data_IF_647029838046
#
_entry.id   IF_647029838046
#
_cell.length_a   1.000
_cell.length_b   1.000
_cell.length_c   1.000
_cell.angle_alpha   90.00
_cell.angle_beta   90.00
_cell.angle_gamma   90.00
#
_symmetry.space_group_name_H-M   'P 1'
#
loop_
_entity.id
_entity.type
_entity.pdbx_description
1 polymer ?
#
# COMPACT_ATOMS: atom_id res chain seq x y z
N UNK A 1 30.02 -19.96 -5.62
CA UNK A 1 29.19 -19.76 -3.65
C UNK A 1 29.40 -18.13 -4.55
N UNK A 2 27.92 -18.02 -4.47
CA UNK A 2 28.07 -16.67 -4.26
C UNK A 2 26.74 -15.87 -2.94
N UNK A 3 27.18 -15.46 -2.01
CA UNK A 3 26.70 -14.84 -0.46
C UNK A 3 25.95 -13.37 -1.12
N UNK A 4 24.62 -13.87 -1.23
CA UNK A 4 23.77 -12.74 -1.07
C UNK A 4 22.32 -12.93 -0.29
N UNK A 5 22.31 -13.62 0.44
CA UNK A 5 21.04 -14.11 1.17
C UNK A 5 21.06 -13.41 2.29
N UNK A 6 21.73 -12.41 3.04
CA UNK A 6 21.61 -11.50 4.26
C UNK A 6 21.26 -10.56 4.10
N UNK A 7 21.55 -9.85 3.34
CA UNK A 7 20.39 -8.44 3.05
C UNK A 7 19.37 -8.41 2.65
N UNK A 8 18.85 -8.85 1.93
CA UNK A 8 17.10 -9.12 1.39
C UNK A 8 16.41 -9.71 3.39
N UNK A 9 16.72 -10.84 3.88
CA UNK A 9 16.31 -10.55 5.21
C UNK A 9 16.27 -9.78 6.35
N UNK A 10 17.48 -8.99 5.74
CA UNK A 10 17.77 -7.90 7.02
C UNK A 10 16.48 -6.76 6.47
N UNK A 11 16.64 -7.00 5.29
CA UNK A 11 15.41 -5.77 4.46
C UNK A 11 14.01 -6.03 4.94
N UNK A 12 13.87 -6.98 4.66
CA UNK A 12 12.31 -7.49 5.34
C UNK A 12 11.95 -7.69 6.84
N UNK A 13 12.49 -8.17 7.31
CA UNK A 13 12.66 -8.56 8.89
C UNK A 13 12.90 -7.43 9.53
N UNK A 14 13.78 -6.54 9.25
CA UNK A 14 14.17 -5.86 10.36
C UNK A 14 13.89 -4.01 9.45
N UNK A 15 14.27 -3.57 8.34
CA UNK A 15 13.94 -2.53 8.07
C UNK A 15 13.02 -2.07 7.21
N UNK A 16 11.69 -2.68 6.84
CA UNK A 16 10.57 -2.76 6.87
C UNK A 16 9.75 -2.68 8.16
N UNK A 17 9.39 -3.56 8.73
CA UNK A 17 8.60 -2.84 10.04
C UNK A 17 8.89 -2.18 10.76
N UNK A 18 10.68 -1.65 10.64
CA UNK A 18 10.92 -0.82 11.64
C UNK A 18 10.59 0.70 10.63
N UNK A 19 10.50 0.93 9.69
CA UNK A 19 10.11 2.25 8.63
C UNK A 19 8.89 2.38 9.04
N UNK A 20 7.83 1.05 8.64
CA UNK A 20 6.35 1.25 8.85
C UNK A 20 6.49 1.73 10.66
N UNK A 21 6.61 1.18 11.58
CA UNK A 21 6.88 1.58 12.64
C UNK A 21 7.09 3.09 12.95
N UNK A 22 8.24 3.66 11.99
CA UNK A 22 8.34 5.03 12.10
C UNK A 22 7.23 5.95 11.43
N UNK A 23 6.88 5.53 10.58
CA UNK A 23 5.45 5.80 9.83
C UNK A 23 4.26 6.43 11.01
N UNK A 24 4.18 5.04 11.79
CA UNK A 24 3.04 4.65 13.05
C UNK A 24 3.36 5.91 13.98
N UNK A 25 4.73 6.13 14.41
CA UNK A 25 5.27 7.27 15.36
C UNK A 25 4.88 8.62 14.71
N UNK A 26 5.29 9.08 13.57
CA UNK A 26 5.35 10.25 12.70
C UNK A 26 4.05 10.41 12.51
N UNK A 27 3.71 9.63 12.23
CA UNK A 27 2.30 9.76 11.66
C UNK A 27 1.11 10.55 12.61
N UNK A 28 1.51 9.91 14.21
CA UNK A 28 0.69 10.29 15.02
C UNK A 28 0.89 11.64 15.86
N UNK A 29 2.27 11.75 15.51
CA UNK A 29 3.36 13.05 15.86
C UNK A 29 2.53 14.26 15.72
N UNK A 30 2.30 15.06 16.37
CA UNK A 30 1.75 16.88 16.24
C UNK A 30 2.42 18.05 17.27
N UNK A 31 2.75 19.04 16.85
CA UNK A 31 3.48 19.85 17.58
C UNK A 31 2.12 21.04 17.79
N UNK A 32 2.03 21.30 18.88
CA UNK A 32 0.94 22.10 19.54
C UNK A 32 1.40 23.87 19.20
N UNK A 33 1.22 24.74 18.72
CA UNK A 33 1.56 26.30 18.07
C UNK A 33 2.12 26.67 19.62
N UNK A 34 1.37 26.92 20.67
CA UNK A 34 1.65 27.65 21.88
C UNK A 34 2.86 27.34 22.50
N UNK A 35 2.47 25.78 23.37
CA UNK A 35 3.74 25.18 24.19
C UNK A 35 4.93 24.54 23.62
N UNK A 36 4.78 24.37 22.31
CA UNK A 36 5.47 23.83 21.09
C UNK A 36 5.72 22.16 21.65
N UNK A 37 4.87 21.62 22.33
CA UNK A 37 4.68 20.24 23.24
C UNK A 37 4.52 18.73 22.12
N UNK A 38 5.27 18.06 22.16
CA UNK A 38 4.81 16.92 20.90
C UNK A 38 4.10 16.42 22.20
N UNK A 39 2.43 15.92 21.31
CA UNK A 39 1.45 15.68 21.33
C UNK A 39 1.14 14.18 20.14
N UNK A 40 0.79 13.04 20.84
CA UNK A 40 0.51 12.03 20.10
C UNK A 40 -0.96 11.52 19.82
N UNK A 41 -1.32 11.70 18.83
CA UNK A 41 -3.03 11.31 18.61
C UNK A 41 -3.22 10.64 18.06
N UNK A 42 -3.95 9.57 18.26
CA UNK A 42 -4.28 8.43 17.72
C UNK A 42 -5.37 8.49 16.69
N UNK A 43 -5.28 7.26 15.72
CA UNK A 43 -5.50 7.26 14.53
C UNK A 43 -7.51 7.13 14.72
N UNK A 44 -8.34 8.19 14.03
CA UNK A 44 -9.70 8.19 14.60
C UNK A 44 -10.04 7.07 13.91
N UNK A 45 -11.55 6.31 14.11
CA UNK A 45 -12.29 5.25 13.23
C UNK A 45 -12.23 5.79 11.85
N UNK A 46 -12.67 6.36 11.35
CA UNK A 46 -12.96 6.38 9.93
C UNK A 46 -11.23 6.52 9.25
N UNK A 47 -10.03 6.75 9.56
CA UNK A 47 -8.78 6.46 8.92
C UNK A 47 -8.32 4.70 9.36
N UNK A 48 -8.80 3.87 10.82
CA UNK A 48 -9.30 2.74 10.59
C UNK A 48 -9.66 2.10 9.33
N UNK A 49 -10.83 2.19 9.11
CA UNK A 49 -11.73 1.87 7.76
C UNK A 49 -11.10 2.28 6.76
N UNK A 50 -10.96 3.42 6.37
CA UNK A 50 -10.08 3.51 5.00
C UNK A 50 -8.84 3.32 5.49
N UNK A 51 -8.06 2.38 6.44
CA UNK A 51 -7.09 1.33 6.47
C UNK A 51 -7.24 0.45 5.60
N UNK A 52 -8.24 -0.56 6.34
CA UNK A 52 -9.00 -1.59 6.28
C UNK A 52 -9.54 -1.55 4.49
N UNK A 53 -9.92 -0.87 4.16
CA UNK A 53 -10.03 -0.74 2.32
C UNK A 53 -8.96 -0.30 1.66
N UNK A 54 -8.03 -0.01 2.27
CA UNK A 54 -6.30 -0.22 1.26
C UNK A 54 -5.96 -1.41 1.63
N UNK A 55 -5.93 -1.62 2.89
CA UNK A 55 -4.97 -3.26 3.34
C UNK A 55 -5.93 -4.36 2.08
N UNK A 56 -7.19 -4.40 1.96
CA UNK A 56 -7.86 -5.16 0.86
C UNK A 56 -7.31 -5.21 -0.41
N UNK A 57 -7.34 -3.58 -0.82
CA UNK A 57 -6.42 -3.24 -1.95
C UNK A 57 -5.62 -3.66 -2.22
N UNK A 58 -4.50 -3.85 -1.26
CA UNK A 58 -3.06 -4.22 -1.25
C UNK A 58 -3.23 -5.58 -1.82
N UNK A 59 -3.74 -6.65 -0.72
CA UNK A 59 -3.89 -7.80 -0.99
C UNK A 59 -4.40 -8.31 -2.44
N UNK A 60 -5.54 -7.47 -2.77
CA UNK A 60 -6.30 -7.35 -4.37
C UNK A 60 -5.05 -7.48 -4.96
N UNK A 61 -4.49 -6.09 -5.27
CA UNK A 61 -3.24 -5.80 -5.89
C UNK A 61 -2.28 -6.39 -5.83
N UNK A 62 -2.23 -7.62 -5.39
CA UNK A 62 -0.72 -8.52 -5.49
C UNK A 62 0.43 -7.41 -4.85
N UNK A 63 0.09 -7.13 -3.86
CA UNK A 63 1.42 -6.24 -3.36
C UNK A 63 1.47 -6.45 -1.96
N UNK A 64 0.81 -7.37 -1.22
CA UNK A 64 0.47 -8.52 -0.31
C UNK A 64 0.35 -10.08 -0.74
N UNK A 65 0.79 -10.53 -0.90
CA UNK A 65 0.22 -12.22 -0.81
C UNK A 65 0.35 -12.55 0.31
N UNK A 66 -0.86 -12.84 0.96
CA UNK A 66 -0.83 -13.89 2.19
C UNK A 66 -0.78 -14.90 2.31
N UNK A 67 -1.02 -15.42 0.84
CA UNK A 67 -0.70 -17.20 0.84
C UNK A 67 0.21 -17.37 1.10
N UNK A 68 1.59 -16.18 0.37
CA UNK A 68 3.10 -16.72 0.37
C UNK A 68 3.68 -16.02 2.05
N UNK A 69 2.51 -15.44 2.46
CA UNK A 69 3.26 -15.35 3.78
C UNK A 69 2.94 -15.84 5.01
N UNK A 70 2.19 -16.70 4.70
CA UNK A 70 1.55 -17.78 6.16
C UNK A 70 1.67 -18.89 5.78
N UNK A 71 2.52 -19.78 5.68
CA UNK A 71 2.54 -21.32 5.50
C UNK A 71 3.34 -22.71 6.74
N UNK A 72 2.57 -23.92 6.26
CA UNK A 72 3.42 -24.88 7.36
C UNK A 72 5.05 -24.83 7.13
N UNK A 73 4.99 -24.19 5.77
CA UNK A 73 6.39 -24.73 4.99
C UNK A 73 7.31 -23.51 5.84
N UNK A 74 7.15 -22.76 6.63
CA UNK A 74 7.87 -21.20 6.83
C UNK A 74 8.19 -21.86 8.42
N UNK A 75 8.89 -21.42 9.10
CA UNK A 75 9.57 -21.26 10.30
C UNK A 75 8.45 -20.66 10.97
N UNK A 76 7.84 -20.93 12.49
CA UNK A 76 7.30 -20.11 13.07
C UNK A 76 7.68 -18.18 12.90
N UNK A 77 8.89 -18.45 13.55
CA UNK A 77 9.70 -16.98 13.83
C UNK A 77 9.33 -16.10 12.57
N UNK A 78 9.15 -16.84 11.38
CA UNK A 78 9.05 -16.33 9.87
C UNK A 78 7.36 -15.98 9.88
N UNK A 79 7.04 -16.81 10.38
CA UNK A 79 5.02 -16.56 9.70
C UNK A 79 4.80 -15.23 11.09
N UNK A 80 5.46 -15.34 12.49
CA UNK A 80 5.34 -14.07 13.05
C UNK A 80 5.89 -12.69 12.38
N UNK A 81 6.81 -12.70 12.10
CA UNK A 81 7.48 -11.65 11.38
C UNK A 81 6.50 -11.21 10.31
N UNK A 82 5.75 -11.85 9.75
CA UNK A 82 5.16 -11.44 8.47
C UNK A 82 3.57 -10.86 8.99
N UNK A 83 3.22 -11.65 9.84
CA UNK A 83 1.95 -11.03 10.48
C UNK A 83 2.33 -9.89 11.83
N UNK A 84 3.51 -9.12 11.94
CA UNK A 84 3.93 -8.14 12.65
C UNK A 84 3.54 -7.24 11.74
N UNK A 85 3.97 -7.83 10.18
CA UNK A 85 4.66 -6.60 9.27
C UNK A 85 3.43 -6.12 8.82
N UNK A 86 2.58 -6.95 8.36
CA UNK A 86 1.28 -7.15 8.26
C UNK A 86 0.63 -5.73 8.98
N UNK A 87 0.50 -6.35 10.59
CA UNK A 87 0.21 -5.37 11.27
C UNK A 87 0.80 -3.87 11.16
N UNK A 88 1.96 -3.89 11.08
CA UNK A 88 2.68 -2.64 11.18
C UNK A 88 1.91 -1.77 9.90
N UNK A 89 1.81 -2.46 8.61
CA UNK A 89 1.68 -1.72 7.50
C UNK A 89 -0.02 -1.06 7.64
N UNK A 90 -0.58 -1.54 8.09
CA UNK A 90 -1.67 -1.14 8.62
C UNK A 90 -2.11 -0.39 9.74
N UNK A 91 -1.46 -0.18 10.76
CA UNK A 91 -1.39 0.96 11.52
C UNK A 91 -0.43 2.13 10.66
N UNK A 92 0.47 1.85 9.84
CA UNK A 92 1.16 2.74 9.49
C UNK A 92 0.36 3.41 8.32
N UNK A 93 -0.99 2.65 7.52
CA UNK A 93 -1.39 3.42 6.06
C UNK A 93 -2.73 3.87 7.24
N UNK A 94 -3.44 3.58 8.30
CA UNK A 94 -3.99 4.47 9.35
C UNK A 94 -3.71 5.55 9.33
N UNK A 95 -1.86 5.60 10.28
CA UNK A 95 -1.28 7.16 10.49
C UNK A 95 -0.94 7.52 9.23
N UNK A 96 -1.09 7.47 7.62
CA UNK A 96 -0.97 7.81 6.73
C UNK A 96 -2.33 8.53 6.22
N UNK A 97 -3.50 8.25 6.30
CA UNK A 97 -4.44 8.95 6.26
C UNK A 97 -5.45 9.75 7.34
N UNK A 98 -4.64 9.96 8.40
CA UNK A 98 -4.71 10.70 9.70
C UNK A 98 -3.83 11.74 9.16
N UNK A 99 -2.45 11.70 8.76
CA UNK A 99 -1.76 12.68 8.13
C UNK A 99 -2.36 13.49 7.35
N UNK A 100 -2.89 13.04 6.08
CA UNK A 100 -3.48 13.66 4.87
C UNK A 100 -5.04 14.64 5.20
N UNK A 101 -5.43 13.75 6.03
CA UNK A 101 -6.99 14.13 6.49
C UNK A 101 -6.58 15.79 7.32
N UNK A 102 -7.59 16.61 7.38
CA UNK A 102 -7.97 17.56 8.26
C UNK A 102 -8.40 17.09 9.84
N UNK A 103 -7.79 17.37 11.06
CA UNK A 103 -8.55 17.36 12.29
C UNK A 103 -9.66 17.08 12.44
N UNK A 104 -10.45 18.45 12.08
CA UNK A 104 -11.54 18.32 12.55
C UNK A 104 -12.75 19.31 11.74
N UNK A 105 -13.68 19.32 11.66
CA UNK A 105 -15.19 19.92 10.76
C UNK A 105 -15.44 19.16 9.84
N UNK A 106 -15.99 20.23 8.60
CA UNK A 106 -17.06 19.68 7.56
C UNK A 106 -15.70 19.19 6.49
N UNK A 107 -14.37 19.96 6.18
CA UNK A 107 -13.05 19.50 5.49
C UNK A 107 -12.74 17.85 5.80
N UNK A 108 -12.87 17.57 7.11
CA UNK A 108 -12.09 16.40 7.27
C UNK A 108 -13.58 15.41 6.80
N UNK A 109 -14.62 15.40 7.52
CA UNK A 109 -15.91 14.69 6.70
C UNK A 109 -15.84 14.61 4.95
N UNK A 110 -15.75 15.50 4.44
CA UNK A 110 -15.82 15.88 2.89
C UNK A 110 -13.90 15.21 2.09
N UNK A 111 -13.10 15.06 2.92
CA UNK A 111 -12.11 14.38 2.29
C UNK A 111 -11.97 13.33 2.64
N UNK A 112 -12.76 12.48 3.85
CA UNK A 112 -12.88 11.38 4.44
C UNK A 112 -13.96 10.52 3.16
N UNK A 113 -14.96 11.59 3.38
CA UNK A 113 -15.62 10.47 2.26
C UNK A 113 -15.21 10.42 0.79
N UNK A 114 -14.65 11.20 -0.02
CA UNK A 114 -13.91 10.81 -1.19
C UNK A 114 -12.84 10.27 -0.97
N UNK A 115 -12.06 9.94 0.20
CA UNK A 115 -11.25 8.82 0.24
C UNK A 115 -12.10 7.38 0.05
N UNK A 116 -12.91 7.28 1.09
CA UNK A 116 -13.86 6.23 1.16
C UNK A 116 -14.47 5.56 -0.25
N UNK A 117 -15.32 6.62 -0.85
CA UNK A 117 -15.73 6.77 -2.28
C UNK A 117 -14.54 6.09 -2.92
N UNK A 118 -13.53 6.74 -2.94
CA UNK A 118 -12.37 6.29 -4.04
C UNK A 118 -12.15 4.75 -3.81
N UNK A 119 -11.55 4.31 -2.95
CA UNK A 119 -11.14 3.16 -2.02
C UNK A 119 -12.46 2.33 -2.34
N UNK A 120 -13.70 2.38 -1.93
CA UNK A 120 -14.42 1.58 -2.11
C UNK A 120 -15.04 1.13 -3.51
N UNK A 121 -14.94 2.33 -4.47
CA UNK A 121 -14.65 2.04 -6.10
C UNK A 121 -13.51 1.12 -6.51
N UNK A 122 -12.73 1.38 -5.96
CA UNK A 122 -11.08 0.89 -6.74
C UNK A 122 -11.26 -0.87 -6.06
N UNK A 123 -11.73 -1.31 -5.23
CA UNK A 123 -11.75 -2.47 -5.01
C UNK A 123 -12.81 -3.40 -5.92
N UNK A 124 -13.42 -2.89 -7.31
CA UNK A 124 -13.89 -3.27 -7.76
C UNK A 124 -13.01 -3.54 -9.11
N UNK A 125 -11.49 -2.79 -9.30
CA UNK A 125 -10.63 -2.76 -10.28
C UNK A 125 -9.57 -3.64 -10.45
N UNK A 126 -9.16 -4.38 -11.14
CA UNK A 126 -7.72 -5.09 -11.36
C UNK A 126 -6.59 -3.88 -11.36
N UNK A 127 -6.38 -3.92 -10.44
CA UNK A 127 -4.72 -3.31 -10.22
C UNK A 127 -3.85 -3.99 -10.13
N UNK A 128 -2.59 -3.97 -10.86
CA UNK A 128 -1.27 -4.38 -10.41
C UNK A 128 -0.66 -3.86 -9.31
N UNK A 129 0.11 -3.86 -8.66
CA UNK A 129 0.80 -3.78 -7.87
C UNK A 129 1.73 -2.05 -8.28
N UNK A 130 2.40 -2.01 -9.11
CA UNK A 130 3.22 -0.75 -9.40
C UNK A 130 2.35 0.22 -9.62
N UNK A 131 0.73 0.15 -10.30
CA UNK A 131 -0.63 0.31 -11.12
C UNK A 131 -1.08 1.30 -9.44
N UNK A 132 -1.24 0.40 -8.27
CA UNK A 132 -1.76 0.78 -7.26
C UNK A 132 -1.20 2.13 -6.96
N UNK A 133 0.50 1.39 -6.21
CA UNK A 133 1.41 2.13 -5.60
C UNK A 133 1.23 3.91 -5.99
N UNK A 134 1.51 3.79 -7.53
CA UNK A 134 1.35 5.18 -8.61
C UNK A 134 0.52 5.91 -7.95
N UNK A 135 -1.21 4.79 -8.39
CA UNK A 135 -2.18 6.21 -8.25
C UNK A 135 -2.33 6.43 -6.52
N UNK A 136 -1.56 5.74 -5.24
CA UNK A 136 -1.73 5.75 -4.08
C UNK A 136 -0.87 7.26 -3.93
N UNK A 137 0.10 7.37 -4.54
CA UNK A 137 1.21 8.45 -3.84
C UNK A 137 0.80 9.33 -4.36
N UNK A 138 0.06 9.45 -5.65
CA UNK A 138 -0.59 10.36 -6.44
C UNK A 138 -1.56 10.97 -5.48
N UNK A 139 -2.77 10.03 -5.33
CA UNK A 139 -3.52 10.55 -4.11
C UNK A 139 -3.39 11.01 -2.88
N UNK A 140 -2.78 10.35 -2.44
CA UNK A 140 -1.40 11.51 -0.96
C UNK A 140 -1.37 12.71 -1.41
N UNK A 141 -0.37 12.58 -2.10
CA UNK A 141 0.22 13.80 -2.60
C UNK A 141 -0.97 14.68 -2.63
N UNK A 142 -1.94 14.70 -3.98
CA UNK A 142 -2.89 15.58 -4.10
C UNK A 142 -3.71 15.93 -2.67
N UNK A 143 -4.13 14.79 -2.34
CA UNK A 143 -5.01 15.41 -0.55
C UNK A 143 -3.76 16.04 0.25
N UNK A 144 -3.06 15.92 0.63
CA UNK A 144 -1.63 16.97 0.93
C UNK A 144 -1.56 18.34 0.61
N UNK A 145 -1.42 18.35 -0.83
CA UNK A 145 -1.42 19.45 -1.31
C UNK A 145 -2.57 20.51 -0.72
N UNK A 146 -3.62 19.47 -1.36
CA UNK A 146 -4.85 20.36 -1.29
C UNK A 146 -5.49 20.67 0.36
N UNK A 147 -5.27 20.38 1.45
CA UNK A 147 -5.20 20.39 2.81
C UNK A 147 -4.35 21.55 2.90
N UNK A 148 -2.89 21.35 2.82
CA UNK A 148 -2.25 22.68 3.02
C UNK A 148 -2.63 24.11 1.95
N UNK A 149 -2.90 24.08 0.89
CA UNK A 149 -3.55 25.17 -0.22
C UNK A 149 -4.49 25.43 0.65
N UNK A 150 -5.61 24.74 0.94
CA UNK A 150 -6.85 24.89 1.63
C UNK A 150 -7.07 25.40 2.79
N UNK A 151 -5.81 24.85 3.99
CA UNK A 151 -5.48 25.88 5.12
C UNK A 151 -5.26 26.83 5.00
N UNK A 152 -4.05 27.30 4.20
CA UNK A 152 -3.35 28.59 3.80
C UNK A 152 -4.50 29.49 3.14
N UNK A 153 -5.60 29.27 2.49
CA UNK A 153 -6.41 30.00 1.51
C UNK A 153 -7.24 30.62 2.80
N UNK A 154 -7.70 29.99 3.99
CA UNK A 154 -8.70 29.79 5.33
C UNK A 154 -7.80 30.89 6.24
N UNK A 155 -6.81 30.37 6.53
CA UNK A 155 -6.07 31.43 7.28
C UNK A 155 -5.12 32.59 6.77
N UNK A 156 -5.72 33.02 5.20
CA UNK A 156 -5.63 33.88 4.87
C UNK A 156 -6.05 35.28 5.43
N UNK A 157 -5.28 36.47 6.06
CA UNK A 157 -5.67 37.34 6.20
C UNK A 157 -6.62 38.26 5.09
N UNK A 158 -6.43 38.31 4.09
CA UNK A 158 -7.57 39.11 3.28
C UNK A 158 -8.56 38.07 2.68
N UNK A 159 -9.61 38.44 3.25
CA UNK A 159 -11.16 37.56 2.95
C UNK A 159 -11.02 37.13 1.50
N UNK A 160 -10.57 36.06 1.11
CA UNK A 160 -11.26 35.81 -0.24
C UNK A 160 -12.79 34.88 0.15
N UNK A 161 -13.42 34.54 -1.59
CA UNK A 161 -14.36 34.35 -1.88
C UNK A 161 -15.23 33.27 -0.62
N UNK A 162 -13.75 32.35 -0.47
CA UNK A 162 -14.04 30.96 0.12
C UNK A 162 -14.49 30.93 1.53
N UNK A 163 -13.82 32.35 2.29
CA UNK A 163 -14.42 32.34 3.41
C UNK A 163 -15.77 33.14 4.01
N UNK A 164 -16.06 33.73 2.04
CA UNK A 164 -17.39 33.92 2.03
C UNK A 164 -18.40 32.64 2.04
N UNK A 165 -17.95 31.64 1.17
CA UNK A 165 -18.49 30.56 1.42
C UNK A 165 -18.79 29.76 2.72
N UNK A 166 -17.42 29.53 3.23
CA UNK A 166 -17.46 29.15 4.71
C UNK A 166 -18.50 29.65 5.71
N UNK A 167 -18.24 30.44 5.30
CA UNK A 167 -19.21 31.66 6.80
C UNK A 167 -20.51 31.24 6.64
N UNK A 168 -21.07 31.27 5.17
CA UNK A 168 -22.64 30.57 5.15
C UNK A 168 -22.54 29.15 5.37
N UNK A 169 -21.78 28.38 4.99
CA UNK A 169 -21.70 26.87 5.39
C UNK A 169 -21.52 26.64 6.62
N UNK A 170 -20.25 27.48 7.47
CA UNK A 170 -20.96 26.92 9.09
C UNK A 170 -21.78 27.83 9.59
N UNK A 171 -22.63 28.78 9.37
CA UNK A 171 -23.61 29.41 9.94
C UNK A 171 -25.01 28.35 10.12
N UNK A 172 -25.07 27.61 9.02
CA UNK A 172 -26.14 26.24 9.43
C UNK A 172 -25.72 25.69 9.76
N UNK A 173 -24.00 25.30 10.46
CA UNK A 173 -23.87 23.67 10.68
C UNK A 173 -23.36 24.15 12.88
N UNK A 174 -23.12 25.29 12.77
CA UNK A 174 -22.17 25.97 13.88
C UNK A 174 -22.37 26.09 15.53
N UNK A 175 -23.11 25.81 16.05
CA UNK A 175 -22.83 25.88 17.65
C UNK A 175 -22.13 25.27 18.49
N UNK A 176 -20.86 24.99 17.71
CA UNK A 176 -20.23 24.30 18.45
C UNK A 176 -18.50 23.84 18.37
N UNK A 177 -18.37 24.71 17.19
CA UNK A 177 -16.69 23.76 16.15
C UNK A 177 -15.57 24.79 16.14
N UNK A 178 -15.68 25.94 16.63
CA UNK A 178 -14.13 26.99 16.26
C UNK A 178 -13.01 26.93 17.37
N UNK A 179 -13.08 25.97 18.39
CA UNK A 179 -12.00 25.63 19.12
C UNK A 179 -11.12 25.02 18.44
N UNK A 180 -10.11 24.90 16.93
CA UNK A 180 -9.34 24.13 16.12
C UNK A 180 -8.22 24.68 17.09
N UNK A 181 -7.97 23.74 17.67
CA UNK A 181 -6.44 24.23 18.37
C UNK A 181 -5.24 24.70 17.25
N UNK A 182 -4.99 25.33 16.93
CA UNK A 182 -3.36 25.99 15.99
C UNK A 182 -2.49 24.67 16.13
N UNK A 183 -1.98 24.29 14.91
CA UNK A 183 -0.67 23.61 15.07
C UNK A 183 0.14 24.33 14.49
N UNK A 184 1.65 23.50 15.20
CA UNK A 184 2.21 24.42 14.29
C UNK A 184 3.04 24.19 13.03
N UNK A 185 3.61 24.80 12.13
CA UNK A 185 4.19 24.88 10.62
C UNK A 185 4.78 23.02 10.69
N UNK A 186 5.64 23.19 11.88
CA UNK A 186 6.27 21.73 11.98
C UNK A 186 5.56 20.42 11.68
N UNK A 187 4.10 20.43 12.06
CA UNK A 187 3.18 19.23 12.00
C UNK A 187 3.00 18.85 10.44
N UNK A 188 2.92 20.21 9.66
CA UNK A 188 3.04 20.26 8.04
C UNK A 188 3.83 19.43 7.96
N UNK A 189 5.76 19.11 8.21
CA UNK A 189 6.54 18.75 7.59
C UNK A 189 6.79 17.43 7.88
N UNK A 190 6.45 17.31 9.27
CA UNK A 190 6.07 16.10 9.83
C UNK A 190 5.42 14.88 9.17
N UNK A 191 4.16 15.31 8.80
CA UNK A 191 3.62 14.76 7.85
C UNK A 191 3.72 14.64 6.09
N UNK A 192 4.44 15.77 5.68
CA UNK A 192 5.37 15.24 4.85
C UNK A 192 6.38 14.59 4.81
N UNK A 193 7.09 14.16 5.68
CA UNK A 193 7.60 13.20 5.91
C UNK A 193 7.34 11.38 6.51
N UNK A 194 6.50 12.02 7.11
CA UNK A 194 5.25 10.31 6.98
C UNK A 194 4.97 9.94 5.83
N UNK A 195 4.01 10.74 5.41
CA UNK A 195 3.63 10.33 3.72
C UNK A 195 5.24 9.74 2.79
N UNK A 196 5.76 10.45 2.46
CA UNK A 196 6.86 10.31 1.76
C UNK A 196 8.02 8.80 1.94
N UNK A 197 7.74 8.50 3.66
CA UNK A 197 8.43 7.49 4.13
C UNK A 197 7.46 6.09 3.94
N UNK A 198 6.26 6.49 4.08
CA UNK A 198 5.19 5.16 4.15
C UNK A 198 5.08 4.98 2.26
N UNK A 199 5.17 5.92 1.44
CA UNK A 199 5.04 5.32 -0.05
C UNK A 199 6.13 4.87 -0.36
N UNK A 200 7.71 5.24 0.16
CA UNK A 200 8.68 4.52 -0.11
C UNK A 200 8.83 3.28 0.57
N UNK A 201 8.81 2.87 1.64
CA UNK A 201 8.13 1.52 2.61
C UNK A 201 7.20 0.86 1.61
N UNK A 202 6.05 1.43 0.74
CA UNK A 202 5.11 0.67 -0.02
C UNK A 202 5.90 0.03 -1.48
N UNK A 203 6.35 0.87 -1.82
CA UNK A 203 7.47 0.75 -2.90
C UNK A 203 8.43 -0.69 -2.30
N UNK A 204 9.24 -0.36 -1.44
CA UNK A 204 9.90 -0.91 -1.24
C UNK A 204 9.44 -2.85 -0.44
N UNK A 205 8.37 -2.49 -0.09
CA UNK A 205 7.46 -3.78 -0.07
C UNK A 205 7.64 -4.47 -1.28
N UNK A 206 7.27 -3.64 -2.10
CA UNK A 206 6.32 -4.92 -3.82
C UNK A 206 8.38 -4.74 -4.03
N UNK A 207 8.82 -4.16 -3.81
CA UNK A 207 10.29 -4.79 -4.53
C UNK A 207 10.57 -6.01 -4.16
N UNK A 208 10.85 -6.08 -2.64
CA UNK A 208 11.01 -7.55 -1.60
C UNK A 208 10.46 -8.99 -2.47
N UNK A 209 9.08 -8.53 -2.42
CA UNK A 209 7.96 -10.03 -3.52
C UNK A 209 8.33 -10.09 -4.86
N UNK A 210 8.82 -8.69 -5.51
CA UNK A 210 9.08 -9.50 -6.79
C UNK A 210 10.24 -9.82 -6.99
N UNK A 211 11.48 -9.92 -5.53
CA UNK A 211 12.68 -10.69 -5.60
C UNK A 211 12.32 -12.44 -5.52
N UNK A 212 11.71 -12.77 -4.58
CA UNK A 212 11.60 -14.37 -4.28
C UNK A 212 11.17 -14.67 -5.88
N UNK A 213 10.03 -14.14 -6.60
CA UNK A 213 9.76 -15.03 -7.77
C UNK A 213 10.67 -15.21 -8.60
N UNK A 214 11.96 -14.16 -8.84
CA UNK A 214 13.03 -14.64 -9.86
C UNK A 214 13.92 -15.80 -9.38
N UNK A 215 14.05 -16.11 -8.24
CA UNK A 215 15.16 -17.39 -7.92
C UNK A 215 14.71 -18.76 -8.74
N UNK A 216 13.36 -18.92 -9.16
CA UNK A 216 13.09 -20.26 -9.91
C UNK A 216 13.15 -20.38 -11.36
N UNK A 217 14.02 -19.45 -11.96
CA UNK A 217 14.29 -20.45 -13.59
C UNK A 217 13.57 -21.58 -13.40
N UNK A 218 12.50 -21.97 -13.78
CA UNK A 218 12.17 -23.67 -13.96
C UNK A 218 13.24 -23.79 -15.04
N UNK A 219 13.86 -25.11 -14.54
CA UNK A 219 14.83 -25.41 -15.07
C UNK A 219 14.74 -26.02 -16.42
N UNK A 220 13.81 -26.47 -17.02
CA UNK A 220 12.80 -26.87 -18.32
C UNK A 220 13.92 -25.19 -18.97
N UNK A 221 13.24 -23.77 -18.65
CA UNK A 221 13.04 -23.08 -19.83
C UNK A 221 14.68 -22.57 -20.32
N UNK A 222 15.37 -23.12 -19.22
CA UNK A 222 17.08 -22.49 -19.21
C UNK A 222 17.50 -24.06 -20.04
N UNK A 223 17.63 -24.96 -20.05
CA UNK A 223 17.36 -26.05 -20.89
C UNK A 223 17.08 -26.15 -21.88
N UNK A 224 15.87 -25.63 -22.35
CA UNK A 224 15.28 -25.41 -23.44
C UNK A 224 15.94 -24.82 -24.03
N UNK A 225 16.67 -23.32 -23.70
CA UNK A 225 17.34 -22.58 -24.02
C UNK A 225 18.90 -23.03 -24.53
N UNK A 226 19.47 -23.94 -23.88
CA UNK A 226 20.77 -24.55 -24.01
C UNK A 226 20.79 -25.48 -24.83
N UNK A 227 19.85 -25.98 -25.49
CA UNK A 227 19.63 -27.40 -26.18
C UNK A 227 20.05 -26.52 -27.98
N UNK A 228 20.78 -27.28 -28.86
CA UNK A 228 20.88 -27.18 -30.09
C UNK A 228 19.71 -26.99 -30.76
N UNK A 229 19.16 -26.56 -31.64
CA UNK A 229 18.15 -26.45 -32.66
C UNK A 229 17.91 -27.48 -33.24
N UNK A 230 19.19 -28.70 -33.40
CA UNK A 230 18.81 -29.90 -33.47
C UNK A 230 18.26 -30.88 -32.62
N UNK A 231 18.55 -30.56 -31.09
CA UNK A 231 18.01 -31.28 -29.89
C UNK A 231 16.74 -31.57 -29.44
N UNK A 232 16.06 -29.77 -30.01
CA UNK A 232 14.65 -29.86 -29.50
C UNK A 232 13.84 -30.94 -30.00
N UNK A 233 13.67 -31.78 -30.99
CA UNK A 233 12.48 -32.59 -31.63
C UNK A 233 12.90 -33.75 -30.59
N UNK A 234 13.86 -34.35 -29.50
CA UNK A 234 14.29 -35.41 -29.23
C UNK A 234 13.65 -35.10 -27.79
N UNK A 235 13.38 -34.43 -27.43
CA UNK A 235 13.03 -33.54 -25.73
C UNK A 235 11.07 -33.60 -25.70
N UNK A 236 10.86 -33.05 -26.97
CA UNK A 236 9.23 -32.85 -27.12
C UNK A 236 8.43 -34.52 -27.53
N UNK A 237 9.44 -35.76 -27.67
CA UNK A 237 8.54 -36.83 -28.90
C UNK A 237 8.38 -35.99 -30.09
N UNK A 238 8.70 -37.54 -30.96
CA UNK A 238 8.15 -37.35 -32.38
C UNK A 238 6.90 -36.83 -32.18
N UNK A 239 6.53 -35.61 -32.70
CA UNK A 239 5.18 -35.88 -33.11
C UNK A 239 4.00 -36.66 -34.19
N UNK A 240 5.13 -37.65 -34.44
CA UNK A 240 4.65 -38.75 -35.34
C UNK A 240 4.13 -39.80 -34.16
N UNK A 241 4.67 -40.16 -33.14
CA UNK A 241 4.77 -40.87 -32.29
C UNK A 241 3.51 -40.72 -31.49
N UNK A 242 3.36 -39.82 -30.63
CA UNK A 242 2.46 -38.94 -30.04
C UNK A 242 1.02 -38.96 -31.07
N UNK A 243 0.91 -39.05 -32.21
CA UNK A 243 -0.11 -39.25 -32.67
C UNK A 243 -0.81 -40.53 -33.14
N UNK A 244 0.47 -41.50 -32.93
CA UNK A 244 0.43 -42.87 -33.11
C UNK A 244 -0.14 -43.39 -32.26
N UNK A 245 0.13 -43.21 -31.18
CA UNK A 245 -0.45 -42.98 -29.57
C UNK A 245 -1.64 -43.34 -29.23
N UNK A 246 -2.22 -41.36 -29.56
CA UNK A 246 -3.36 -41.24 -29.90
C UNK A 246 -4.47 -41.60 -30.35
N UNK A 247 -4.18 -42.09 -31.32
CA UNK A 247 -4.56 -43.18 -32.77
C UNK A 247 -5.04 -44.30 -32.18
N UNK A 248 -3.81 -45.18 -31.52
CA UNK A 248 -3.85 -46.43 -31.20
C UNK A 248 -5.36 -46.25 -29.62
N UNK A 249 -5.24 -45.31 -28.97
CA UNK A 249 -6.04 -45.23 -27.71
C UNK A 249 -7.68 -44.97 -27.73
N UNK A 250 -7.35 -44.50 -29.20
CA UNK A 250 -9.11 -44.39 -29.67
C UNK A 250 -9.69 -45.17 -30.10
N UNK A 251 -8.40 -46.47 -30.55
CA UNK A 251 -9.25 -47.59 -31.49
C UNK A 251 -9.57 -48.12 -30.54
N UNK A 252 -8.58 -48.44 -29.23
CA UNK A 252 -9.36 -49.38 -28.18
C UNK A 252 -10.24 -48.74 -27.50
N UNK A 253 -10.91 -47.82 -27.37
CA UNK A 253 -12.05 -47.24 -26.91
C UNK A 253 -13.68 -47.65 -27.97
N UNK A 254 -12.82 -47.76 -29.09
CA UNK A 254 -14.06 -48.41 -29.85
C UNK A 254 -14.52 -49.79 -30.06
N UNK A 255 -13.69 -50.53 -29.30
CA UNK A 255 -13.46 -52.15 -29.94
C UNK A 255 -14.41 -52.32 -28.10
N UNK A 256 -14.52 -51.81 -27.07
CA UNK A 256 -15.13 -52.07 -25.34
C UNK A 256 -16.61 -51.59 -26.07
#
# INVERSE_FOLDING_TARGET
MSHRPNNQALLEFFLLPFLFLTVVLLGGLRVEAESRHFIFIAPPLVTLVLAVLLMLLLVRGDLIRIHQWVGSEHPPLTNVAHVWLFITVFFASAQAFNSVLPEHGLLHWMFSFFFLWTLWNNQFSSFDARRLLRSLAILFGTAFVLKHMLLASLYSPEGGWLKKLTGTLIQGVTEGTFDAPGFAPATGYIGFFTLTLYVAGLVLLAFTDNSETKLIPLPVVDEYRQLSASERPTVLGDPIELENQRNSETAQRETM
#
